data_IF_845325918605
#
_entry.id   IF_845325918605
#
_cell.length_a   1.000
_cell.length_b   1.000
_cell.length_c   1.000
_cell.angle_alpha   90.00
_cell.angle_beta   90.00
_cell.angle_gamma   90.00
#
_symmetry.space_group_name_H-M   'P 1'
#
loop_
_entity.id
_entity.type
_entity.pdbx_description
1 polymer ?
#
# COMPACT_ATOMS: atom_id res chain seq x y z
N UNK A 1 3.63 -7.63 24.71
CA UNK A 1 3.83 -8.27 23.67
C UNK A 1 3.58 -9.27 22.95
N UNK A 2 3.47 -10.32 23.88
CA UNK A 2 3.35 -11.65 23.46
C UNK A 2 1.60 -11.89 22.83
N UNK A 3 0.87 -11.02 23.29
CA UNK A 3 -0.51 -10.95 22.63
C UNK A 3 -0.19 -10.31 21.19
N UNK A 4 0.43 -9.58 21.00
CA UNK A 4 0.54 -8.87 19.14
C UNK A 4 0.98 -9.87 18.29
N UNK A 5 2.25 -10.72 18.90
CA UNK A 5 2.99 -11.87 17.99
C UNK A 5 2.24 -12.97 18.42
N UNK A 6 1.05 -13.42 18.71
CA UNK A 6 0.02 -14.39 18.45
C UNK A 6 -1.09 -13.83 17.23
N UNK A 7 -1.71 -12.53 17.38
CA UNK A 7 -2.76 -12.04 16.69
C UNK A 7 -1.90 -12.32 15.16
N UNK A 8 -0.80 -11.73 14.96
CA UNK A 8 0.19 -11.63 13.54
C UNK A 8 0.41 -13.15 13.45
N UNK A 9 0.66 -13.82 13.96
CA UNK A 9 1.23 -15.13 13.41
C UNK A 9 -0.15 -15.52 13.38
N UNK A 10 -1.80 -15.49 13.74
CA UNK A 10 -2.95 -16.26 13.70
C UNK A 10 -3.18 -15.46 11.91
N UNK A 11 -2.68 -14.16 11.79
CA UNK A 11 -3.13 -13.55 10.69
C UNK A 11 -2.53 -14.18 9.61
N UNK A 12 -0.96 -14.32 9.47
CA UNK A 12 -0.02 -15.36 8.64
C UNK A 12 -0.70 -16.63 8.61
N UNK A 13 -1.19 -17.60 9.66
CA UNK A 13 -1.87 -18.96 9.07
C UNK A 13 -3.10 -18.63 8.36
N UNK A 14 -3.97 -17.55 8.27
CA UNK A 14 -5.28 -17.66 7.49
C UNK A 14 -4.83 -16.92 6.24
N UNK A 15 -3.86 -16.23 5.74
CA UNK A 15 -3.14 -15.96 4.38
C UNK A 15 -2.92 -17.73 3.96
N UNK A 16 -2.02 -18.07 4.28
CA UNK A 16 -1.73 -19.45 4.09
C UNK A 16 -2.48 -20.43 3.47
N UNK A 17 -3.63 -20.20 4.41
CA UNK A 17 -5.09 -21.20 3.94
C UNK A 17 -5.93 -20.21 2.79
N UNK A 18 -5.89 -18.78 2.76
CA UNK A 18 -6.40 -18.19 1.90
C UNK A 18 -5.61 -18.95 0.56
N UNK A 19 -4.00 -18.42 0.54
CA UNK A 19 -3.39 -18.91 -0.66
C UNK A 19 -3.87 -20.08 -1.20
N UNK A 20 -3.60 -21.29 -0.07
CA UNK A 20 -3.83 -22.61 -0.92
C UNK A 20 -5.41 -23.07 -1.44
N UNK A 21 -6.50 -22.04 -0.78
CA UNK A 21 -7.80 -22.21 -1.92
C UNK A 21 -7.43 -21.19 -2.67
N UNK A 22 -7.01 -20.40 -2.95
CA UNK A 22 -6.38 -19.05 -4.58
C UNK A 22 -6.09 -20.18 -5.66
N UNK A 23 -4.82 -20.75 -4.74
CA UNK A 23 -3.67 -21.58 -5.78
C UNK A 23 -5.01 -22.97 -5.98
N UNK A 24 -5.67 -23.57 -5.53
CA UNK A 24 -6.32 -24.58 -6.18
C UNK A 24 -7.15 -24.22 -7.30
N UNK A 25 -8.33 -22.93 -6.79
CA UNK A 25 -8.93 -22.37 -7.39
C UNK A 25 -8.01 -22.24 -8.83
N UNK A 26 -7.04 -21.59 -9.13
CA UNK A 26 -5.96 -20.98 -10.16
C UNK A 26 -5.60 -22.22 -11.49
N UNK A 27 -5.35 -23.47 -10.00
CA UNK A 27 -5.49 -24.59 -10.85
C UNK A 27 -6.46 -25.18 -11.61
N UNK A 28 -7.57 -25.15 -11.18
CA UNK A 28 -9.14 -25.52 -12.16
C UNK A 28 -8.84 -24.55 -13.16
N UNK A 29 -8.69 -23.31 -13.19
CA UNK A 29 -9.05 -22.24 -14.05
C UNK A 29 -7.85 -22.62 -15.31
N UNK A 30 -6.69 -22.45 -14.85
CA UNK A 30 -5.34 -22.64 -15.32
C UNK A 30 -4.47 -23.81 -15.98
N UNK A 31 -4.73 -25.05 -15.24
CA UNK A 31 -4.39 -26.13 -15.05
C UNK A 31 -4.83 -26.65 -16.36
N UNK A 32 -4.01 -27.46 -17.13
CA UNK A 32 -3.99 -28.39 -18.39
C UNK A 32 -5.61 -28.92 -18.51
N UNK A 33 -6.00 -28.79 -19.47
CA UNK A 33 -7.82 -29.51 -19.38
C UNK A 33 -8.73 -28.56 -18.67
N UNK A 34 -8.11 -27.32 -18.15
CA UNK A 34 -8.92 -26.46 -17.27
C UNK A 34 -10.44 -25.50 -17.96
N UNK A 35 -10.63 -24.85 -17.09
CA UNK A 35 -11.90 -23.74 -17.67
C UNK A 35 -11.54 -22.89 -18.67
N UNK A 36 -10.31 -22.28 -18.32
CA UNK A 36 -10.03 -21.53 -19.28
C UNK A 36 -9.79 -22.17 -21.03
N UNK A 37 -8.99 -23.58 -20.93
CA UNK A 37 -8.76 -24.23 -22.28
C UNK A 37 -10.26 -24.72 -22.63
N UNK A 38 -10.64 -25.01 -22.02
CA UNK A 38 -12.18 -25.93 -22.36
C UNK A 38 -12.88 -24.49 -22.91
N UNK A 39 -12.88 -23.58 -22.39
CA UNK A 39 -13.99 -22.69 -22.49
C UNK A 39 -13.28 -21.73 -24.22
N UNK A 40 -12.19 -21.85 -24.40
CA UNK A 40 -11.16 -21.85 -25.84
C UNK A 40 -11.83 -22.74 -26.75
N UNK A 41 -11.68 -23.78 -26.10
CA UNK A 41 -11.57 -24.58 -27.47
C UNK A 41 -13.47 -24.74 -27.75
N UNK A 42 -14.12 -24.69 -26.93
CA UNK A 42 -15.54 -24.64 -26.92
C UNK A 42 -15.93 -23.61 -27.85
N UNK A 43 -15.75 -22.26 -27.72
CA UNK A 43 -15.65 -21.38 -28.27
C UNK A 43 -15.04 -21.32 -30.23
N UNK A 44 -13.75 -21.82 -30.01
CA UNK A 44 -13.20 -21.92 -31.56
C UNK A 44 -14.01 -22.77 -32.39
N UNK A 45 -14.53 -24.33 -31.49
CA UNK A 45 -15.77 -25.10 -31.75
C UNK A 45 -17.18 -24.32 -32.47
N UNK A 46 -17.53 -23.68 -31.89
CA UNK A 46 -18.85 -22.99 -32.16
C UNK A 46 -18.38 -21.63 -33.44
N UNK A 47 -17.38 -21.12 -33.29
CA UNK A 47 -16.48 -20.19 -34.70
C UNK A 47 -16.82 -21.24 -35.53
N UNK A 48 -15.99 -22.27 -35.71
CA UNK A 48 -15.70 -23.29 -36.64
C UNK A 48 -17.46 -23.99 -36.90
N UNK A 49 -18.17 -24.05 -36.54
CA UNK A 49 -19.57 -24.89 -36.54
C UNK A 49 -20.43 -23.77 -37.01
N UNK A 50 -20.40 -22.31 -36.88
CA UNK A 50 -20.98 -20.78 -37.42
C UNK A 50 -20.40 -21.17 -39.30
N UNK A 51 -19.21 -21.12 -39.18
CA UNK A 51 -18.75 -20.55 -40.91
C UNK A 51 -18.97 -21.95 -41.67
N UNK A 52 -18.61 -23.12 -40.68
CA UNK A 52 -19.20 -24.58 -41.80
C UNK A 52 -20.50 -24.50 -41.80
N UNK A 53 -21.24 -24.15 -41.15
CA UNK A 53 -22.92 -24.51 -41.09
C UNK A 53 -23.85 -23.87 -42.21
N UNK A 54 -22.91 -24.44 -43.63
CA UNK A 54 -24.15 -24.57 -44.28
C UNK A 54 -25.07 -25.65 -44.76
N UNK A 55 -24.99 -26.81 -43.82
CA UNK A 55 -25.74 -27.57 -43.61
C UNK A 55 -25.89 -28.36 -42.10
N UNK A 56 -27.03 -27.66 -41.52
CA UNK A 56 -27.01 -28.33 -40.19
C UNK A 56 -26.94 -29.40 -39.87
N UNK A 57 -26.66 -30.28 -38.80
CA UNK A 57 -26.42 -31.52 -38.36
C UNK A 57 -24.87 -31.91 -38.74
N UNK A 58 -24.05 -31.73 -39.55
CA UNK A 58 -22.82 -32.06 -39.93
C UNK A 58 -21.91 -31.61 -38.96
N UNK A 59 -21.29 -30.99 -38.20
CA UNK A 59 -20.37 -30.69 -37.35
C UNK A 59 -20.71 -31.52 -36.37
N UNK A 60 -19.68 -31.97 -35.60
CA UNK A 60 -19.45 -32.85 -34.41
C UNK A 60 -18.73 -31.52 -33.21
N UNK A 61 -19.91 -30.88 -32.21
CA UNK A 61 -19.39 -29.89 -31.38
C UNK A 61 -17.99 -31.16 -30.50
N UNK A 62 -17.33 -29.73 -30.02
CA UNK A 62 -16.61 -29.64 -28.41
C UNK A 62 -17.31 -30.45 -27.69
N UNK A 63 -17.04 -31.97 -27.02
CA UNK A 63 -17.38 -31.80 -25.72
C UNK A 63 -16.60 -31.72 -24.32
N UNK A 64 -16.95 -31.27 -23.17
CA UNK A 64 -16.28 -30.71 -22.35
C UNK A 64 -15.72 -32.43 -21.79
N UNK A 65 -14.66 -31.87 -21.17
CA UNK A 65 -14.04 -33.56 -20.46
C UNK A 65 -14.51 -33.21 -19.12
N UNK A 66 -14.66 -34.74 -18.51
CA UNK A 66 -15.30 -35.31 -17.66
C UNK A 66 -14.83 -34.49 -16.55
N UNK A 67 -13.69 -34.48 -16.42
CA UNK A 67 -12.75 -33.68 -15.05
C UNK A 67 -13.60 -32.58 -15.04
N UNK A 68 -14.06 -31.84 -15.99
CA UNK A 68 -14.40 -30.49 -15.84
C UNK A 68 -15.89 -30.65 -15.46
N UNK A 69 -17.09 -31.39 -15.92
CA UNK A 69 -18.23 -31.25 -15.73
C UNK A 69 -18.87 -31.49 -14.31
N UNK A 70 -17.47 -32.62 -13.89
CA UNK A 70 -17.66 -33.49 -12.38
C UNK A 70 -17.60 -32.45 -11.51
N UNK A 71 -16.31 -31.26 -11.68
CA UNK A 71 -16.35 -29.70 -10.92
C UNK A 71 -17.67 -28.74 -10.77
N UNK A 72 -18.16 -28.39 -12.25
CA UNK A 72 -19.40 -27.90 -12.24
C UNK A 72 -20.67 -28.81 -11.53
N UNK A 73 -20.60 -30.42 -11.56
CA UNK A 73 -21.86 -30.53 -10.87
C UNK A 73 -21.47 -30.42 -9.56
N UNK A 74 -19.99 -30.30 -9.10
CA UNK A 74 -19.67 -30.13 -7.61
C UNK A 74 -20.21 -29.03 -7.19
N UNK A 75 -20.19 -28.00 -7.73
CA UNK A 75 -20.16 -26.75 -7.15
C UNK A 75 -18.43 -26.50 -6.22
N UNK A 76 -17.32 -26.44 -6.69
CA UNK A 76 -16.10 -27.03 -6.20
C UNK A 76 -15.93 -25.44 -6.05
N UNK A 77 -15.83 -25.01 -7.53
CA UNK A 77 -15.34 -23.07 -7.28
C UNK A 77 -16.60 -22.23 -6.88
N UNK A 78 -17.60 -22.52 -6.67
CA UNK A 78 -18.29 -22.06 -5.59
C UNK A 78 -18.04 -22.04 -4.41
N UNK A 79 -17.70 -23.15 -3.91
CA UNK A 79 -17.79 -23.36 -2.27
C UNK A 79 -15.78 -22.67 -2.21
N UNK A 80 -15.50 -23.04 -2.98
CA UNK A 80 -13.57 -21.82 -2.47
C UNK A 80 -13.67 -20.59 -2.49
N UNK A 81 -14.83 -20.08 -3.53
CA UNK A 81 -14.68 -18.75 -3.73
C UNK A 81 -15.86 -18.20 -2.52
N UNK A 82 -16.86 -18.86 -1.85
CA UNK A 82 -17.70 -18.56 -0.97
C UNK A 82 -16.39 -18.48 0.85
N UNK A 83 -15.44 -19.40 0.64
CA UNK A 83 -14.41 -19.83 1.96
C UNK A 83 -13.03 -18.74 1.83
N UNK A 84 -13.02 -18.56 0.32
CA UNK A 84 -11.90 -17.23 0.06
C UNK A 84 -12.57 -16.17 0.84
N UNK A 85 -13.78 -15.85 0.39
CA UNK A 85 -14.29 -14.51 0.57
C UNK A 85 -14.65 -14.20 2.41
N UNK A 86 -14.96 -15.80 2.66
CA UNK A 86 -15.11 -16.00 4.64
C UNK A 86 -13.93 -15.60 5.67
N UNK A 87 -12.66 -16.17 4.81
CA UNK A 87 -11.30 -15.95 4.94
C UNK A 87 -11.24 -14.63 5.36
N UNK A 88 -10.95 -14.03 3.80
CA UNK A 88 -10.87 -12.34 3.99
C UNK A 88 -11.41 -11.47 4.95
N UNK A 89 -12.81 -11.68 5.17
CA UNK A 89 -13.70 -11.17 6.27
C UNK A 89 -12.73 -11.38 7.74
N UNK A 90 -12.13 -12.27 8.21
CA UNK A 90 -11.38 -12.66 9.43
C UNK A 90 -9.92 -12.10 8.86
N UNK A 91 -9.39 -12.07 7.89
CA UNK A 91 -8.78 -11.07 8.05
C UNK A 91 -8.29 -9.86 8.35
N UNK A 92 -9.88 -9.43 7.29
CA UNK A 92 -9.48 -8.15 7.54
C UNK A 92 -10.09 -7.54 9.48
N UNK A 93 -10.72 -8.31 9.64
CA UNK A 93 -10.73 -8.18 11.36
C UNK A 93 -9.95 -8.08 12.53
N UNK A 94 -9.18 -9.04 12.00
CA UNK A 94 -7.97 -9.21 12.81
C UNK A 94 -7.19 -8.11 12.38
N UNK A 95 -6.74 -7.68 10.96
CA UNK A 95 -5.47 -6.32 10.75
C UNK A 95 -6.67 -5.33 11.25
N UNK A 96 -7.73 -5.04 11.61
CA UNK A 96 -8.38 -3.95 12.02
C UNK A 96 -8.09 -3.86 13.95
N UNK A 97 -7.76 -5.08 14.39
CA UNK A 97 -7.29 -5.60 15.96
C UNK A 97 -5.92 -5.51 16.38
N UNK A 98 -5.24 -5.89 15.32
CA UNK A 98 -3.55 -5.22 15.09
C UNK A 98 -3.30 -3.87 15.11
N UNK A 99 -4.00 -3.44 13.96
CA UNK A 99 -3.54 -1.57 14.11
C UNK A 99 -4.44 -0.97 15.34
N UNK A 100 -5.63 -0.94 15.82
CA UNK A 100 -6.24 -0.64 16.93
C UNK A 100 -5.24 -0.66 18.14
N UNK A 101 -4.65 -2.27 18.54
CA UNK A 101 -3.55 -2.53 19.39
C UNK A 101 -2.62 -1.90 19.15
N UNK A 102 -1.85 -1.43 18.03
CA UNK A 102 -0.39 -0.28 18.15
C UNK A 102 -0.75 0.66 18.22
N UNK A 103 -2.15 1.58 17.92
CA UNK A 103 -2.75 2.91 17.96
C UNK A 103 -2.76 2.95 19.63
N UNK A 104 -3.33 2.25 20.30
CA UNK A 104 -3.31 1.94 21.69
C UNK A 104 -1.34 1.57 21.97
N UNK A 105 -0.74 1.50 21.14
CA UNK A 105 0.93 1.35 22.16
C UNK A 105 1.48 2.62 20.90
N UNK A 106 0.86 3.80 20.58
CA UNK A 106 0.81 5.10 20.58
C UNK A 106 1.20 5.72 21.61
N UNK A 107 2.56 5.25 22.67
CA UNK A 107 2.71 5.93 23.47
C UNK A 107 1.87 7.51 23.82
N UNK A 108 1.01 7.34 24.61
CA UNK A 108 0.62 8.81 24.88
C UNK A 108 2.08 9.67 25.12
N UNK A 109 1.77 10.10 24.09
CA UNK A 109 2.83 11.70 23.74
C UNK A 109 2.38 12.62 25.19
N UNK A 110 2.82 12.40 26.04
CA UNK A 110 3.01 13.09 26.95
C UNK A 110 4.02 14.42 26.93
N UNK A 111 3.64 15.04 25.51
CA UNK A 111 4.13 16.57 24.84
C UNK A 111 3.23 16.69 25.49
N UNK A 112 4.06 17.73 26.76
CA UNK A 112 3.51 18.55 27.14
C UNK A 112 3.35 19.63 25.99
N UNK A 113 2.29 19.86 26.35
CA UNK A 113 0.95 21.30 25.13
C UNK A 113 2.01 22.34 25.40
N UNK A 114 2.82 22.83 24.85
CA UNK A 114 3.71 23.84 25.02
C UNK A 114 2.75 25.15 24.56
N UNK A 115 1.76 25.49 25.55
CA UNK A 115 1.34 26.45 25.43
C UNK A 115 2.18 28.12 24.56
N UNK A 116 3.41 28.14 25.42
CA UNK A 116 3.91 29.42 25.16
C UNK A 116 5.63 29.03 24.82
N UNK A 117 6.48 30.03 24.65
CA UNK A 117 7.54 30.25 24.34
C UNK A 117 8.23 30.01 25.94
N UNK A 118 7.77 30.86 26.80
CA UNK A 118 8.72 30.65 28.48
C UNK A 118 8.28 29.42 28.27
N UNK A 119 7.35 28.76 28.68
CA UNK A 119 7.31 27.22 28.93
C UNK A 119 8.11 26.12 28.08
N UNK A 120 8.46 26.68 26.63
CA UNK A 120 9.20 25.77 26.04
C UNK A 120 11.39 25.98 26.58
N UNK A 121 11.38 27.26 27.24
CA UNK A 121 12.92 27.44 27.28
C UNK A 121 12.69 26.87 28.76
N UNK A 122 11.84 27.36 29.57
CA UNK A 122 11.74 26.53 31.10
C UNK A 122 11.83 25.04 30.38
N UNK A 123 11.34 24.43 29.69
CA UNK A 123 11.65 22.73 29.45
C UNK A 123 12.81 22.19 29.30
N UNK A 124 13.27 22.68 28.37
CA UNK A 124 14.83 22.81 27.62
C UNK A 124 15.79 23.51 27.62
N UNK A 125 15.50 24.39 28.20
CA UNK A 125 16.63 25.16 28.50
C UNK A 125 16.85 26.40 28.13
N UNK A 126 17.23 27.30 29.21
CA UNK A 126 17.17 28.85 28.30
C UNK A 126 18.55 29.13 28.06
N UNK A 127 18.96 29.41 26.76
CA UNK A 127 19.80 30.32 26.14
C UNK A 127 20.81 30.40 27.47
N UNK A 128 21.66 30.72 27.36
CA UNK A 128 23.36 31.19 28.56
C UNK A 128 23.13 32.81 28.17
N UNK A 129 23.20 33.23 28.90
CA UNK A 129 23.31 35.11 28.38
C UNK A 129 24.84 35.10 28.07
N UNK A 130 24.65 35.76 26.79
CA UNK A 130 26.33 35.72 26.27
C UNK A 130 26.74 36.51 27.22
N UNK A 131 28.22 36.62 27.67
CA UNK A 131 29.20 37.65 28.41
C UNK A 131 29.70 38.27 27.15
N UNK A 132 29.04 38.30 26.42
CA UNK A 132 30.57 39.24 25.13
C UNK A 132 29.82 39.89 24.13
N UNK A 133 30.65 41.44 25.17
CA UNK A 133 29.86 42.73 23.88
C UNK A 133 29.99 42.47 22.61
N UNK A 134 29.93 41.41 21.76
CA UNK A 134 30.16 41.29 20.28
C UNK A 134 28.39 40.85 20.39
N UNK A 135 27.74 40.95 19.28
CA UNK A 135 26.62 40.54 18.58
C UNK A 135 26.91 40.65 17.17
N UNK A 136 26.09 39.32 16.56
CA UNK A 136 25.92 38.74 15.28
C UNK A 136 24.86 39.46 14.43
N UNK A 137 24.62 40.23 13.73
CA UNK A 137 23.76 40.90 12.55
C UNK A 137 24.03 40.29 11.43
N UNK A 138 23.09 40.07 10.98
CA UNK A 138 22.65 39.07 9.06
C UNK A 138 22.16 40.50 8.78
N UNK A 139 23.82 40.87 7.99
CA UNK A 139 23.72 41.83 6.53
C UNK A 139 23.16 41.55 5.56
N UNK A 140 22.39 41.93 4.75
CA UNK A 140 22.35 41.22 3.26
C UNK A 140 24.03 41.93 2.52
N UNK A 141 23.91 40.53 1.82
CA UNK A 141 25.44 41.12 1.30
C UNK A 141 24.76 41.83 0.03
N UNK A 142 25.83 42.86 -0.60
CA UNK A 142 25.54 43.40 -1.81
C UNK A 142 25.54 42.44 -2.82
N UNK A 143 26.08 41.19 -2.56
CA UNK A 143 26.42 40.67 -3.72
C UNK A 143 25.02 39.73 -3.96
N UNK A 144 24.63 39.92 -5.45
CA UNK A 144 22.82 38.86 -5.88
C UNK A 144 23.63 38.12 -6.82
N UNK A 145 23.11 36.76 -6.82
CA UNK A 145 23.60 35.57 -7.20
C UNK A 145 22.29 35.51 -7.90
N UNK A 146 22.31 34.95 -9.63
CA UNK A 146 21.70 34.70 -10.38
C UNK A 146 20.53 35.47 -11.16
N UNK A 147 19.76 35.42 -12.11
CA UNK A 147 18.78 36.22 -12.87
C UNK A 147 20.31 36.27 -13.91
N UNK A 148 19.83 35.20 -15.34
CA UNK A 148 20.14 35.75 -16.40
C UNK A 148 18.63 36.56 -17.31
N UNK A 149 19.24 37.49 -18.24
CA UNK A 149 18.82 38.07 -19.30
C UNK A 149 17.36 37.35 -19.46
N UNK A 150 16.97 36.37 -19.65
CA UNK A 150 15.56 35.48 -19.60
C UNK A 150 14.72 35.27 -18.96
N UNK A 151 15.23 35.72 -17.63
CA UNK A 151 15.02 35.23 -15.78
C UNK A 151 15.47 36.00 -15.17
N UNK A 152 14.82 37.00 -15.01
CA UNK A 152 15.54 38.37 -14.13
C UNK A 152 14.38 37.92 -12.57
N UNK A 153 13.39 37.40 -12.10
CA UNK A 153 13.09 36.90 -11.36
C UNK A 153 13.82 35.88 -10.52
N UNK A 154 14.80 35.26 -10.75
CA UNK A 154 15.82 34.25 -10.14
C UNK A 154 16.96 34.73 -9.52
N UNK A 155 16.38 35.68 -8.64
CA UNK A 155 17.67 36.26 -7.62
C UNK A 155 17.78 35.79 -6.95
N UNK A 156 19.12 35.60 -5.70
CA UNK A 156 18.94 34.80 -4.77
C UNK A 156 20.44 36.14 -4.14
N UNK A 157 19.54 36.39 -2.95
CA UNK A 157 20.35 37.39 -2.34
C UNK A 157 20.97 36.84 -1.10
N UNK A 158 22.39 36.81 -1.34
CA UNK A 158 22.90 36.21 0.18
C UNK A 158 23.23 37.07 1.45
N UNK A 159 22.56 36.67 2.33
CA UNK A 159 23.20 37.46 3.83
C UNK A 159 24.38 36.91 4.91
N UNK A 160 24.88 37.69 5.21
CA UNK A 160 25.87 37.54 5.36
C UNK A 160 26.35 37.97 6.66
N UNK A 161 26.54 36.55 8.21
CA UNK A 161 26.72 37.31 9.24
C UNK A 161 27.62 37.86 9.87
N UNK A 162 27.63 38.97 10.32
CA UNK A 162 29.35 39.86 10.41
C UNK A 162 29.10 40.08 12.33
N UNK A 163 30.20 39.97 12.95
CA UNK A 163 30.45 40.10 14.29
C UNK A 163 30.48 42.06 14.34
N UNK A 164 30.08 42.58 14.77
CA UNK A 164 29.54 43.69 15.75
C UNK A 164 29.85 43.92 17.36
N UNK A 165 30.82 45.05 17.59
CA UNK A 165 30.72 45.90 19.04
C UNK A 165 29.16 46.36 19.59
N UNK A 166 28.82 46.22 20.78
CA UNK A 166 27.97 46.69 21.57
C UNK A 166 28.65 47.86 21.77
N UNK A 167 28.22 48.94 21.19
CA UNK A 167 28.20 50.57 21.64
C UNK A 167 27.21 50.88 22.44
N UNK A 168 27.18 50.95 23.56
CA UNK A 168 26.12 51.76 24.34
C UNK A 168 25.75 53.12 23.42
#
# INVERSE_FOLDING_TARGET
MELMQELVKKKVELLEQQKAKASRLNELFGGPGGFNEVSRKTRKNLEVAITASKRPGYFAYYEQPENVKNVIRSGEVQRLQEQILHLQKQIDQLTEKIEKSAEGHKVEQTGTTITSLKHWLATYGAPKQPTSDLFTVFTPDRKVYGGTAHYSAFKSQSSTMKKGRLTK
#
